data_IF_001484087414
#
_entry.id   IF_001484087414
#
_cell.length_a   1.000
_cell.length_b   1.000
_cell.length_c   1.000
_cell.angle_alpha   90.00
_cell.angle_beta   90.00
_cell.angle_gamma   90.00
#
_symmetry.space_group_name_H-M   'P 1'
#
loop_
_entity.id
_entity.type
_entity.pdbx_description
1 polymer ?
#
# COMPACT_ATOMS: atom_id res chain seq x y z
N UNK A 1 -7.25 8.82 20.25
CA UNK A 1 -7.84 9.28 18.99
C UNK A 1 -7.14 8.97 18.35
N UNK A 2 -7.17 8.29 16.91
CA UNK A 2 -5.58 8.08 15.73
C UNK A 2 -6.08 9.29 14.97
N UNK A 3 -4.68 9.89 14.76
CA UNK A 3 -4.25 11.04 14.05
C UNK A 3 -3.53 10.89 12.72
N UNK A 4 -4.24 10.50 11.59
CA UNK A 4 -3.58 9.86 10.62
C UNK A 4 -2.41 10.70 9.43
N UNK A 5 -2.34 10.34 8.73
CA UNK A 5 -1.98 11.66 7.26
C UNK A 5 -1.87 10.41 6.25
N UNK A 6 -2.42 10.59 4.88
CA UNK A 6 -2.43 10.48 3.61
C UNK A 6 -1.47 10.63 2.69
N UNK A 7 -0.72 9.50 2.15
CA UNK A 7 1.05 9.76 1.19
C UNK A 7 0.66 9.20 0.27
N UNK A 8 0.82 9.75 -0.67
CA UNK A 8 0.88 9.33 -2.15
C UNK A 8 2.30 8.82 -2.23
N UNK A 9 2.40 7.36 -3.15
CA UNK A 9 3.97 7.26 -3.07
C UNK A 9 5.66 7.67 -3.53
N UNK A 10 5.58 8.76 -4.79
CA UNK A 10 6.67 9.51 -3.98
C UNK A 10 6.83 10.51 -2.49
N UNK A 11 5.85 10.68 -1.51
CA UNK A 11 5.63 10.83 -0.75
C UNK A 11 6.15 9.61 0.63
N UNK A 12 6.49 8.36 0.26
CA UNK A 12 6.56 7.59 1.06
C UNK A 12 8.33 7.82 0.97
N UNK A 13 8.45 8.21 2.32
CA UNK A 13 10.09 9.18 2.09
C UNK A 13 10.04 9.16 3.86
N UNK A 14 11.82 9.07 3.99
CA UNK A 14 12.00 9.32 5.09
C UNK A 14 11.71 10.68 6.02
N UNK A 15 11.69 11.64 5.20
CA UNK A 15 11.31 12.98 5.19
C UNK A 15 10.02 13.57 5.25
N UNK A 16 9.22 13.17 5.05
CA UNK A 16 7.90 12.54 5.17
C UNK A 16 7.18 12.12 6.17
N UNK A 17 7.79 11.05 6.14
CA UNK A 17 7.84 10.45 8.12
C UNK A 17 8.06 11.55 9.10
N UNK A 18 9.39 12.14 9.24
CA UNK A 18 9.69 13.02 9.96
C UNK A 18 8.89 13.96 10.36
N UNK A 19 8.26 14.61 9.23
CA UNK A 19 7.52 15.62 9.12
C UNK A 19 6.34 15.06 9.53
N UNK A 20 5.51 13.85 9.62
CA UNK A 20 4.39 13.71 10.24
C UNK A 20 4.31 13.47 11.55
N UNK A 21 5.36 12.75 12.29
CA UNK A 21 6.06 12.53 13.61
C UNK A 21 5.87 13.91 14.16
N UNK A 22 6.19 15.11 13.52
CA UNK A 22 6.62 16.60 14.21
C UNK A 22 5.25 17.09 13.96
N UNK A 23 4.17 16.75 13.50
CA UNK A 23 2.58 17.14 13.15
C UNK A 23 2.10 16.39 14.04
N UNK A 24 2.38 15.66 15.11
CA UNK A 24 1.52 14.85 15.72
C UNK A 24 0.75 13.52 15.62
N UNK A 25 1.22 13.28 14.09
CA UNK A 25 0.68 12.23 13.49
C UNK A 25 1.00 10.95 13.95
N UNK A 26 0.05 10.02 14.08
CA UNK A 26 1.22 8.33 14.22
C UNK A 26 0.78 7.50 13.13
N UNK A 27 0.01 7.44 12.53
CA UNK A 27 -0.53 6.60 11.48
C UNK A 27 -0.62 7.23 9.70
N UNK A 28 -0.26 6.38 9.19
CA UNK A 28 -0.23 6.24 8.01
C UNK A 28 -1.39 6.00 7.07
N UNK A 29 -2.04 6.18 6.02
CA UNK A 29 -3.07 5.92 5.13
C UNK A 29 -1.59 5.76 4.11
N UNK A 30 -1.70 5.15 3.28
CA UNK A 30 -0.85 4.65 2.02
C UNK A 30 -1.73 4.56 0.87
N UNK A 31 -1.37 5.93 0.18
CA UNK A 31 -2.19 6.32 -1.29
C UNK A 31 -1.08 5.48 -2.58
N UNK A 32 -1.54 3.90 -2.74
CA UNK A 32 -0.39 3.25 -3.35
C UNK A 32 -0.96 3.15 -4.96
N UNK A 33 -1.78 3.88 -5.86
CA UNK A 33 -1.77 3.95 -7.18
C UNK A 33 -0.25 4.46 -7.31
N UNK A 34 0.12 3.67 -8.43
CA UNK A 34 1.40 4.29 -8.84
C UNK A 34 2.63 3.30 -8.76
N UNK A 35 2.58 2.55 -7.02
CA UNK A 35 3.45 1.70 -6.55
C UNK A 35 4.14 0.24 -7.17
N UNK A 36 3.20 -0.15 -8.05
CA UNK A 36 3.36 -1.51 -8.67
C UNK A 36 4.37 -0.65 -10.05
N UNK A 37 4.60 0.25 -9.97
CA UNK A 37 5.31 1.07 -11.23
C UNK A 37 6.94 1.54 -10.93
N UNK A 38 7.00 1.58 -9.35
CA UNK A 38 8.20 2.30 -9.00
C UNK A 38 9.23 1.43 -9.23
N UNK A 39 10.57 2.12 -9.89
CA UNK A 39 11.49 2.05 -10.09
C UNK A 39 12.57 1.14 -9.20
N UNK A 40 12.85 0.05 -9.72
CA UNK A 40 13.59 -1.07 -8.90
C UNK A 40 12.37 -2.35 -8.81
N UNK A 41 11.51 -1.75 -8.73
CA UNK A 41 10.26 -3.25 -8.87
C UNK A 41 10.47 -4.31 -9.75
N UNK A 42 11.35 -4.31 -10.70
CA UNK A 42 11.28 -5.60 -11.69
C UNK A 42 10.65 -6.62 -11.94
N UNK A 43 8.77 -6.34 -11.62
CA UNK A 43 7.33 -6.61 -11.77
C UNK A 43 7.20 -5.94 -12.14
N UNK A 44 6.09 -6.70 -13.45
CA UNK A 44 4.93 -5.74 -14.15
C UNK A 44 4.25 -5.40 -13.71
N UNK A 45 3.64 -4.32 -13.42
CA UNK A 45 3.14 -3.68 -12.48
C UNK A 45 1.09 -4.50 -12.77
N UNK A 46 1.05 -4.98 -13.54
CA UNK A 46 -0.23 -6.06 -13.35
C UNK A 46 -0.03 -7.13 -12.28
N UNK A 47 1.27 -7.69 -11.80
CA UNK A 47 1.47 -8.62 -10.68
C UNK A 47 1.06 -7.71 -9.66
N UNK A 48 0.26 -8.33 -8.43
CA UNK A 48 -0.13 -7.99 -7.55
C UNK A 48 1.06 -7.71 -6.14
N UNK A 49 0.72 -6.90 -5.29
CA UNK A 49 2.01 -6.47 -4.33
C UNK A 49 2.22 -7.94 -3.83
N UNK A 50 3.42 -8.41 -3.33
CA UNK A 50 4.05 -9.14 -2.76
C UNK A 50 3.63 -8.82 -0.95
N UNK A 51 3.70 -9.99 -0.29
CA UNK A 51 3.97 -9.63 1.49
C UNK A 51 5.42 -9.21 1.65
N UNK A 52 5.94 -9.12 1.10
CA UNK A 52 7.38 -8.39 1.27
C UNK A 52 7.38 -6.93 1.00
N UNK A 53 6.91 -7.19 -0.43
CA UNK A 53 6.47 -5.50 -0.79
C UNK A 53 5.90 -4.84 0.53
N UNK A 54 4.98 -5.16 0.96
CA UNK A 54 3.81 -4.63 2.26
C UNK A 54 4.96 -4.75 3.04
N UNK A 55 5.50 -5.43 3.79
CA UNK A 55 6.21 -6.05 4.68
C UNK A 55 7.45 -5.00 5.09
N UNK A 56 7.81 -4.76 3.89
CA UNK A 56 9.55 -3.67 4.25
C UNK A 56 8.69 -2.26 4.49
N UNK A 57 7.62 -2.00 3.35
CA UNK A 57 7.03 -0.62 3.48
C UNK A 57 6.40 -0.43 4.94
N UNK A 58 5.92 -1.44 5.76
CA UNK A 58 5.29 -1.15 7.37
C UNK A 58 6.56 -1.35 7.87
N UNK A 59 7.68 -1.99 7.69
CA UNK A 59 8.97 -2.15 8.60
C UNK A 59 9.40 -0.20 8.67
N UNK A 60 9.20 0.18 7.39
CA UNK A 60 10.03 1.51 7.12
C UNK A 60 9.10 2.42 8.10
N UNK A 61 7.73 2.64 7.87
CA UNK A 61 7.19 3.46 8.35
C UNK A 61 7.26 3.49 10.15
N UNK A 62 6.98 2.37 10.26
CA UNK A 62 7.09 1.86 11.99
C UNK A 62 8.54 1.84 12.83
N UNK A 63 9.81 1.65 11.93
CA UNK A 63 11.25 2.61 12.21
C UNK A 63 10.94 4.08 12.73
N UNK A 64 10.10 5.43 12.15
CA UNK A 64 9.91 6.27 11.89
C UNK A 64 8.90 6.39 13.00
N UNK A 65 8.05 5.26 13.82
CA UNK A 65 7.56 5.71 14.56
C UNK A 65 5.87 5.92 14.32
N UNK A 66 5.55 5.67 12.94
CA UNK A 66 3.99 5.79 12.38
C UNK A 66 3.90 4.33 12.00
N UNK A 67 2.57 4.02 12.68
CA UNK A 67 1.41 2.85 12.29
C UNK A 67 0.87 3.06 10.97
N UNK A 68 1.53 2.04 10.20
CA UNK A 68 0.94 1.82 8.22
C UNK A 68 -0.37 0.91 8.91
N UNK A 69 -1.37 2.10 9.05
CA UNK A 69 -2.68 1.88 9.43
C UNK A 69 -3.75 1.65 8.08
N UNK A 70 -3.50 1.57 6.86
CA UNK A 70 -4.56 1.32 5.84
C UNK A 70 -3.97 1.65 4.82
N UNK A 71 -4.73 1.00 3.60
CA UNK A 71 -4.11 1.37 2.22
C UNK A 71 -5.33 2.18 1.59
N UNK A 72 -4.93 3.56 0.91
CA UNK A 72 -6.13 4.20 0.04
C UNK A 72 -5.49 4.49 -1.15
N UNK A 73 -5.58 3.54 -2.65
CA UNK A 73 -6.62 2.80 -2.76
C UNK A 73 -5.70 1.63 -3.64
N UNK A 74 -5.99 0.70 -3.36
CA UNK A 74 -4.93 -0.07 -4.42
C UNK A 74 -4.63 -0.02 -6.20
N UNK A 75 -3.39 -0.19 -6.38
CA UNK A 75 -2.97 0.42 -8.15
C UNK A 75 -4.36 -0.40 -8.82
N UNK A 76 -4.42 0.05 -10.35
CA UNK A 76 -5.89 -0.12 -10.94
C UNK A 76 -5.47 -1.11 -11.97
N UNK A 77 -4.18 -1.29 -12.25
CA UNK A 77 -4.11 -2.69 -12.40
C UNK A 77 -3.94 -4.21 -12.03
N UNK A 78 -4.66 -3.45 -11.01
CA UNK A 78 -5.15 -5.05 -9.83
C UNK A 78 -6.17 -5.30 -9.77
N UNK A 79 -7.37 -3.93 -10.11
CA UNK A 79 -8.30 -4.49 -10.12
C UNK A 79 -9.33 -4.03 -11.19
N UNK A 80 -9.01 -2.95 -12.35
CA UNK A 80 -9.86 -2.64 -13.58
C UNK A 80 -10.91 -3.61 -14.28
N UNK A 81 -10.75 -5.06 -14.21
CA UNK A 81 -11.22 -5.67 -14.71
C UNK A 81 -12.30 -6.64 -13.84
N UNK A 82 -12.12 -6.19 -12.74
CA UNK A 82 -13.58 -6.42 -12.12
C UNK A 82 -14.57 -5.47 -11.90
N UNK A 83 -14.00 -3.85 -12.68
CA UNK A 83 -15.17 -3.16 -12.83
C UNK A 83 -15.67 -3.45 -13.63
N UNK A 84 -15.26 -3.59 -14.75
CA UNK A 84 -15.44 -3.41 -16.43
C UNK A 84 -15.98 -4.94 -16.71
N UNK A 85 -16.33 -6.30 -15.95
CA UNK A 85 -16.44 -7.43 -16.30
C UNK A 85 -15.51 -8.05 -17.23
N UNK A 86 -14.30 -7.63 -16.82
CA UNK A 86 -12.85 -7.85 -18.32
C UNK A 86 -12.22 -9.38 -17.63
N UNK A 87 -11.68 -9.59 -19.06
CA UNK A 87 -11.28 -10.95 -18.90
C UNK A 87 -10.30 -11.37 -18.01
N UNK A 88 -9.74 -10.58 -17.03
CA UNK A 88 -8.88 -10.80 -16.15
C UNK A 88 -9.59 -10.51 -14.71
N UNK A 89 -10.91 -10.56 -14.96
CA UNK A 89 -11.92 -9.98 -13.46
C UNK A 89 -11.70 -10.93 -12.65
N UNK A 90 -11.37 -12.95 -12.93
CA UNK A 90 -11.56 -13.59 -11.49
C UNK A 90 -9.84 -13.86 -11.12
N UNK A 91 -9.13 -13.56 -11.79
CA UNK A 91 -7.71 -13.55 -11.55
C UNK A 91 -7.42 -12.12 -11.02
N UNK A 92 -8.20 -11.21 -10.79
CA UNK A 92 -8.19 -9.86 -10.12
C UNK A 92 -8.63 -10.32 -8.69
N UNK A 93 -10.10 -10.68 -9.28
CA UNK A 93 -10.35 -10.94 -7.51
C UNK A 93 -9.74 -11.69 -6.75
N UNK A 94 -9.37 -13.02 -7.18
CA UNK A 94 -8.66 -13.64 -6.34
C UNK A 94 -7.04 -12.96 -6.20
N UNK A 95 -6.21 -12.38 -6.99
CA UNK A 95 -5.25 -11.40 -6.12
C UNK A 95 -5.83 -10.55 -5.28
N UNK A 96 -6.67 -9.74 -5.43
CA UNK A 96 -7.45 -8.95 -4.11
C UNK A 96 -7.69 -9.28 -2.89
N UNK A 97 -8.38 -10.56 -3.06
CA UNK A 97 -8.41 -11.58 -1.63
C UNK A 97 -7.14 -12.21 -1.09
N UNK A 98 -6.16 -12.78 -1.25
CA UNK A 98 -4.83 -12.80 -1.21
C UNK A 98 -4.14 -11.45 -0.82
N UNK A 99 -4.43 -10.38 -1.35
CA UNK A 99 -3.85 -9.04 -1.07
C UNK A 99 -4.86 -8.62 0.75
N UNK A 100 -5.59 -9.11 0.49
CA UNK A 100 -6.45 -8.99 1.75
C UNK A 100 -6.37 -9.83 2.90
N UNK A 101 -5.84 -10.67 2.73
CA UNK A 101 -4.84 -11.82 4.41
C UNK A 101 -3.80 -11.36 3.95
N UNK A 102 -2.82 -11.28 3.34
CA UNK A 102 -1.73 -10.29 3.47
C UNK A 102 -1.49 -8.85 4.36
N UNK A 103 -2.69 -8.35 4.28
CA UNK A 103 -2.81 -7.25 4.87
C UNK A 103 -3.23 -7.61 6.83
N UNK A 104 -4.26 -8.26 6.58
CA UNK A 104 -4.32 -9.09 7.64
C UNK A 104 -3.57 -9.52 8.52
N UNK A 105 -2.46 -10.47 7.91
CA UNK A 105 -1.27 -11.17 8.34
C UNK A 105 -0.50 -10.16 8.89
N UNK A 106 -0.34 -8.80 8.27
CA UNK A 106 1.01 -7.80 8.61
C UNK A 106 0.14 -6.81 9.53
N UNK A 107 -0.65 -6.83 9.80
CA UNK A 107 -2.10 -5.94 10.83
C UNK A 107 -2.02 -4.72 10.28
N UNK A 108 -2.30 -4.69 8.62
CA UNK A 108 -2.43 -3.71 8.16
C UNK A 108 -4.52 -3.28 7.84
N UNK A 109 -4.66 -2.54 9.07
CA UNK A 109 -5.99 -2.80 9.23
C UNK A 109 -6.74 -2.13 10.80
#
# INVERSE_FOLDING_TARGET
>A
MKIGLGLYPHLLTEESYRFACQAGVTHVVAHLPGFARRDGRGLPAEKMWTADELAELKEEMNSHGLEFAAIENFDVEHWYDVLIDGPRRDEQMEGLQQLLRVMGELGIG
#
